data_IF_128603399913
#
_entry.id   IF_128603399913
#
_cell.length_a   1.000
_cell.length_b   1.000
_cell.length_c   1.000
_cell.angle_alpha   90.00
_cell.angle_beta   90.00
_cell.angle_gamma   90.00
#
_symmetry.space_group_name_H-M   'P 1'
#
loop_
_entity.id
_entity.type
_entity.pdbx_description
1 polymer ?
#
# COMPACT_ATOMS: atom_id res chain seq x y z
N UNK A 1 -6.33 -17.65 -26.12
CA UNK A 1 -7.04 -16.49 -25.84
C UNK A 1 -7.77 -16.40 -24.82
N UNK A 2 -7.17 -15.23 -23.94
CA UNK A 2 -8.13 -14.64 -22.88
C UNK A 2 -7.97 -13.38 -23.24
N UNK A 3 -9.51 -12.71 -22.86
CA UNK A 3 -10.12 -11.64 -23.35
C UNK A 3 -9.87 -10.76 -22.67
N UNK A 4 -9.22 -9.05 -23.28
CA UNK A 4 -8.69 -7.99 -22.64
C UNK A 4 -9.59 -7.61 -21.87
N UNK A 5 -10.71 -7.71 -21.01
CA UNK A 5 -11.50 -7.20 -19.97
C UNK A 5 -10.96 -8.08 -18.47
N UNK A 6 -9.87 -7.44 -17.95
CA UNK A 6 -9.23 -7.73 -16.79
C UNK A 6 -10.54 -6.73 -15.75
N UNK A 7 -11.71 -7.94 -15.46
CA UNK A 7 -12.71 -6.80 -14.38
C UNK A 7 -11.49 -6.76 -13.47
N UNK A 8 -11.24 -5.38 -13.20
CA UNK A 8 -10.52 -5.14 -11.88
C UNK A 8 -11.40 -5.48 -10.56
N UNK A 9 -10.63 -6.44 -9.78
CA UNK A 9 -11.39 -7.18 -8.53
C UNK A 9 -10.78 -5.77 -7.83
N UNK A 10 -11.55 -5.49 -6.46
CA UNK A 10 -11.15 -5.05 -5.53
C UNK A 10 -9.49 -5.51 -5.14
N UNK A 11 -9.05 -6.90 -5.09
CA UNK A 11 -8.26 -7.56 -5.01
C UNK A 11 -6.71 -7.38 -5.63
N UNK A 12 -6.62 -6.58 -6.66
CA UNK A 12 -5.90 -6.02 -7.22
C UNK A 12 -4.81 -4.63 -6.85
N UNK A 13 -5.42 -3.70 -5.81
CA UNK A 13 -5.70 -2.66 -5.11
C UNK A 13 -4.92 -2.81 -3.96
N UNK A 14 -4.06 -1.89 -3.35
CA UNK A 14 -3.80 -1.64 -1.80
C UNK A 14 -4.11 -0.19 -1.60
N UNK A 15 -4.93 0.01 -0.31
CA UNK A 15 -4.67 1.54 0.27
C UNK A 15 -3.38 1.66 0.87
N UNK A 16 -2.71 2.03 1.32
CA UNK A 16 -1.34 2.80 1.85
C UNK A 16 -1.18 4.05 2.48
N UNK A 17 -1.07 4.40 3.24
CA UNK A 17 -0.39 5.57 3.83
C UNK A 17 0.88 5.56 2.88
N UNK A 18 1.24 7.09 2.61
CA UNK A 18 2.73 6.80 1.78
C UNK A 18 2.87 8.39 2.00
N UNK A 19 4.08 8.68 2.03
CA UNK A 19 5.11 10.36 2.32
C UNK A 19 5.73 10.22 1.06
N UNK A 20 5.78 11.35 0.05
CA UNK A 20 6.74 11.06 -1.03
C UNK A 20 8.06 12.69 -0.61
N UNK A 21 7.76 13.37 0.00
CA UNK A 21 8.97 14.34 0.47
C UNK A 21 8.56 13.91 2.06
N UNK A 22 9.76 14.51 2.90
CA UNK A 22 10.08 14.68 4.55
C UNK A 22 9.26 15.92 4.78
N UNK A 23 8.78 16.20 5.60
CA UNK A 23 7.93 17.21 6.87
C UNK A 23 7.04 16.52 7.70
N UNK A 24 6.15 17.51 8.19
CA UNK A 24 5.16 17.14 9.42
C UNK A 24 4.32 15.80 9.19
N UNK A 25 4.18 14.83 9.55
CA UNK A 25 3.26 13.82 8.88
C UNK A 25 1.97 14.40 8.78
N UNK A 26 1.53 14.95 9.39
CA UNK A 26 -0.07 15.78 8.87
C UNK A 26 0.07 16.20 7.56
N UNK A 27 1.15 16.69 7.33
CA UNK A 27 0.64 17.19 5.72
C UNK A 27 1.69 17.24 4.94
N UNK A 28 2.13 15.52 4.91
CA UNK A 28 2.85 15.05 3.77
C UNK A 28 2.60 13.63 3.63
N UNK A 29 1.81 13.03 4.69
CA UNK A 29 0.42 11.46 4.87
C UNK A 29 -0.24 11.62 3.40
N UNK A 30 -0.69 10.65 3.19
CA UNK A 30 -1.53 10.58 1.80
C UNK A 30 -1.71 9.18 1.56
N UNK A 31 -3.22 9.10 1.81
CA UNK A 31 -3.78 7.45 1.42
C UNK A 31 -4.01 7.59 -0.16
N UNK A 32 -3.16 6.75 -0.44
CA UNK A 32 -3.09 6.25 -1.98
C UNK A 32 -3.63 4.94 -2.75
N UNK A 33 -4.24 4.66 -3.18
CA UNK A 33 -4.72 3.37 -3.63
C UNK A 33 -3.44 2.90 -4.95
N UNK A 34 -2.99 1.90 -4.81
CA UNK A 34 -1.96 1.42 -5.34
C UNK A 34 -1.74 0.20 -6.09
N UNK A 35 -1.57 -0.16 -7.36
CA UNK A 35 -1.74 -1.59 -7.78
C UNK A 35 -1.11 -2.89 -7.08
N UNK A 36 -1.54 -3.64 -6.36
CA UNK A 36 -0.77 -4.60 -5.67
C UNK A 36 0.40 -5.53 -6.96
N UNK A 37 1.61 -5.47 -6.16
CA UNK A 37 2.41 -6.22 -6.64
C UNK A 37 1.91 -7.57 -7.23
N UNK A 38 3.02 -8.03 -8.39
CA UNK A 38 2.59 -9.17 -8.00
C UNK A 38 3.30 -10.25 -7.19
N UNK A 39 2.97 -11.66 -7.44
CA UNK A 39 3.45 -12.02 -5.78
C UNK A 39 4.74 -12.92 -6.18
N UNK A 40 5.93 -13.04 -5.55
CA UNK A 40 7.08 -13.13 -5.95
C UNK A 40 7.79 -14.47 -5.19
N UNK A 41 7.44 -15.17 -6.20
CA UNK A 41 8.32 -16.40 -4.97
C UNK A 41 9.00 -16.94 -3.87
N UNK A 42 8.75 -17.41 -3.04
CA UNK A 42 9.48 -17.49 -1.88
C UNK A 42 9.06 -16.49 -1.17
N UNK A 43 8.20 -15.39 -1.34
CA UNK A 43 7.57 -14.54 -0.67
C UNK A 43 6.18 -14.74 -0.16
N UNK A 44 5.14 -14.15 0.99
CA UNK A 44 4.27 -14.52 1.51
C UNK A 44 3.14 -12.80 1.39
N UNK A 45 1.63 -12.81 1.17
CA UNK A 45 1.44 -12.20 1.17
C UNK A 45 0.43 -11.72 2.28
N UNK A 46 0.62 -10.52 2.54
CA UNK A 46 -0.06 -10.44 3.85
C UNK A 46 -1.49 -9.66 3.98
N UNK A 47 -2.48 -9.88 4.44
CA UNK A 47 -3.71 -8.31 4.67
C UNK A 47 -2.68 -8.36 6.14
N UNK A 48 -3.16 -6.58 6.14
CA UNK A 48 -2.87 -6.16 7.48
C UNK A 48 -3.83 -5.61 8.37
N UNK A 49 -4.07 -6.17 9.72
CA UNK A 49 -5.27 -5.64 10.59
C UNK A 49 -4.97 -4.64 11.49
N UNK A 50 -4.31 -4.53 11.47
CA UNK A 50 -3.51 -3.57 12.89
C UNK A 50 -2.28 -3.34 12.49
N UNK A 51 -1.92 -2.28 12.90
CA UNK A 51 -0.55 -1.21 12.63
C UNK A 51 -0.44 -0.28 13.51
N UNK A 52 0.27 -0.35 14.89
CA UNK A 52 0.02 0.66 15.36
C UNK A 52 0.79 2.07 15.22
N UNK A 53 1.02 2.94 16.05
CA UNK A 53 1.88 4.51 15.22
C UNK A 53 2.55 4.92 16.69
N UNK A 54 4.18 4.35 16.20
CA UNK A 54 5.01 4.77 17.50
C UNK A 54 5.60 6.08 16.90
N UNK A 55 6.33 6.68 18.01
CA UNK A 55 7.13 7.75 18.09
C UNK A 55 8.03 7.07 16.96
N UNK A 56 9.05 6.26 16.59
CA UNK A 56 9.63 5.68 15.67
C UNK A 56 9.42 6.54 14.13
N UNK A 57 8.11 5.96 14.15
CA UNK A 57 7.26 6.65 13.03
C UNK A 57 7.35 7.80 12.31
N UNK A 58 7.70 9.14 13.32
CA UNK A 58 7.43 9.76 13.43
C UNK A 58 8.72 10.79 13.22
N UNK A 59 9.96 9.76 13.66
CA UNK A 59 11.65 10.31 13.27
C UNK A 59 11.50 10.67 12.02
N UNK A 60 12.57 12.03 11.13
CA UNK A 60 12.22 12.44 10.04
C UNK A 60 13.82 11.73 9.38
#
# INVERSE_FOLDING_TARGET
MIPTFVVWSQSMFNDAIVYDRYGPPAAVLTLKRLPLAPLAGGRVRVRMRFAPVNPSDLIP
#
